data_IF_766162768957
#
_entry.id   IF_766162768957
#
_cell.length_a   1.000
_cell.length_b   1.000
_cell.length_c   1.000
_cell.angle_alpha   90.00
_cell.angle_beta   90.00
_cell.angle_gamma   90.00
#
_symmetry.space_group_name_H-M   'P 1'
#
loop_
_entity.id
_entity.type
_entity.pdbx_description
1 polymer ?
#
# COMPACT_ATOMS: atom_id res chain seq x y z
N UNK A 1 -8.90 -19.25 -5.63
CA UNK A 1 -8.53 -20.89 -4.92
C UNK A 1 -8.99 -20.93 -3.94
N UNK A 2 -9.45 -22.06 -3.26
CA UNK A 2 -9.56 -22.12 -2.06
C UNK A 2 -7.97 -22.58 -1.37
N UNK A 3 -7.17 -22.19 -0.40
CA UNK A 3 -6.02 -23.00 -0.17
C UNK A 3 -5.89 -23.55 1.23
N UNK A 4 -5.91 -24.88 1.35
CA UNK A 4 -5.22 -25.08 2.87
C UNK A 4 -3.89 -24.85 3.43
N UNK A 5 -3.73 -24.62 4.70
CA UNK A 5 -2.69 -23.91 5.21
C UNK A 5 -2.26 -24.57 6.04
N UNK A 6 -1.19 -25.27 6.71
CA UNK A 6 -0.96 -26.70 7.56
C UNK A 6 -0.45 -25.77 8.93
N UNK A 7 -0.91 -25.75 9.95
CA UNK A 7 -0.36 -24.83 11.07
C UNK A 7 1.08 -24.91 11.36
N UNK A 8 1.61 -24.35 12.37
CA UNK A 8 2.92 -24.43 12.93
C UNK A 8 4.18 -23.40 12.28
N UNK A 9 4.54 -22.97 13.56
CA UNK A 9 5.71 -21.80 13.10
C UNK A 9 6.78 -21.68 12.24
N UNK A 10 6.79 -20.85 11.39
CA UNK A 10 8.08 -20.91 10.05
C UNK A 10 9.38 -20.19 10.52
N UNK A 11 9.79 -21.22 9.93
CA UNK A 11 11.92 -20.16 10.04
C UNK A 11 11.97 -20.25 8.60
N UNK A 12 13.15 -19.31 8.67
CA UNK A 12 14.01 -19.23 7.55
C UNK A 12 14.19 -17.48 6.75
N UNK A 13 14.52 -17.66 5.74
CA UNK A 13 15.00 -16.14 5.27
C UNK A 13 13.93 -15.99 3.59
N UNK A 14 13.50 -15.06 3.41
CA UNK A 14 12.78 -14.58 2.41
C UNK A 14 13.14 -13.08 1.85
N UNK A 15 13.20 -13.12 0.83
CA UNK A 15 13.91 -11.78 0.26
C UNK A 15 12.59 -11.14 -0.47
N UNK A 16 12.41 -9.84 0.04
CA UNK A 16 11.00 -9.38 -0.20
C UNK A 16 10.62 -8.55 -1.38
N UNK A 17 9.86 -8.23 -2.00
CA UNK A 17 9.79 -8.00 -3.38
C UNK A 17 9.22 -6.20 -3.43
N UNK A 18 9.81 -5.69 -4.59
CA UNK A 18 9.77 -4.66 -4.82
C UNK A 18 8.25 -3.70 -3.70
N UNK A 19 8.33 -2.39 -3.43
CA UNK A 19 7.48 -2.05 -2.80
C UNK A 19 6.37 -1.24 -3.62
N UNK A 20 5.26 -2.10 -3.61
CA UNK A 20 4.19 -1.52 -4.63
C UNK A 20 4.03 0.38 -3.86
N UNK A 21 4.03 0.24 -3.06
CA UNK A 21 3.38 2.01 -3.41
C UNK A 21 4.79 2.97 -3.50
N UNK A 22 6.02 2.78 -3.69
CA UNK A 22 6.72 3.00 -4.18
C UNK A 22 7.18 3.31 -5.58
N UNK A 23 6.61 1.73 -6.16
CA UNK A 23 7.14 1.68 -7.52
C UNK A 23 5.61 2.45 -8.66
N UNK A 24 4.23 2.64 -8.19
CA UNK A 24 3.33 3.55 -8.78
C UNK A 24 4.06 4.59 -8.76
N UNK A 25 4.92 5.42 -7.81
CA UNK A 25 5.07 6.57 -7.60
C UNK A 25 6.67 6.77 -8.40
N UNK A 26 7.11 6.18 -8.83
CA UNK A 26 8.43 6.33 -9.93
C UNK A 26 8.33 5.64 -11.09
N UNK A 27 7.15 4.88 -11.32
CA UNK A 27 6.76 4.97 -12.61
C UNK A 27 6.31 5.77 -13.13
N UNK A 28 5.41 6.40 -12.18
CA UNK A 28 4.39 7.93 -12.69
C UNK A 28 5.53 8.83 -12.92
N UNK A 29 6.99 9.19 -12.14
CA UNK A 29 7.54 10.30 -12.22
C UNK A 29 7.84 9.81 -13.83
N UNK A 30 8.60 8.33 -13.85
CA UNK A 30 9.33 8.23 -15.49
C UNK A 30 8.62 8.32 -16.28
N UNK A 31 7.19 8.25 -16.48
CA UNK A 31 6.48 8.45 -17.29
C UNK A 31 5.89 9.91 -17.75
N UNK A 32 6.53 10.69 -17.18
CA UNK A 32 6.37 12.46 -16.77
C UNK A 32 7.38 12.67 -16.86
N UNK A 33 8.19 11.86 -17.30
CA UNK A 33 9.92 12.72 -17.22
C UNK A 33 10.56 13.17 -18.53
N UNK A 34 11.82 13.49 -19.02
CA UNK A 34 12.19 13.67 -20.50
C UNK A 34 13.05 12.59 -20.78
N UNK A 35 13.58 11.71 -20.30
CA UNK A 35 14.64 10.44 -20.79
C UNK A 35 13.69 9.36 -20.23
N UNK A 36 14.23 8.67 -20.85
CA UNK A 36 14.34 7.28 -21.00
C UNK A 36 14.66 6.74 -19.72
N UNK A 37 14.00 5.85 -18.71
CA UNK A 37 14.05 5.45 -17.37
C UNK A 37 13.82 4.00 -16.93
N UNK A 38 15.07 3.29 -17.04
CA UNK A 38 14.51 1.34 -16.53
C UNK A 38 14.04 2.06 -14.82
N UNK A 39 13.56 1.16 -14.66
CA UNK A 39 12.68 1.04 -13.34
C UNK A 39 12.67 -0.02 -12.76
N UNK A 40 13.42 -0.55 -11.88
CA UNK A 40 14.34 -1.74 -11.43
C UNK A 40 12.90 -2.15 -10.25
N UNK A 41 11.87 -3.03 -10.52
CA UNK A 41 10.89 -3.81 -9.62
C UNK A 41 10.42 -5.18 -9.67
N UNK A 42 11.14 -5.48 -9.00
CA UNK A 42 11.10 -7.31 -8.49
C UNK A 42 9.60 -7.63 -8.27
N UNK A 43 9.23 -8.59 -8.74
CA UNK A 43 7.52 -9.06 -8.21
C UNK A 43 6.32 -8.06 -8.31
N UNK A 44 6.00 -7.93 -9.74
CA UNK A 44 5.47 -6.63 -10.55
C UNK A 44 3.62 -7.28 -10.07
N UNK A 45 3.34 -6.83 -9.23
CA UNK A 45 1.77 -7.33 -8.46
C UNK A 45 0.71 -6.64 -9.82
N UNK A 46 -0.31 -6.95 -9.29
CA UNK A 46 -1.61 -6.78 -10.41
C UNK A 46 -1.77 -5.09 -10.15
N UNK A 47 -1.51 -4.31 -9.28
CA UNK A 47 -1.66 -3.08 -8.69
C UNK A 47 -0.74 -2.26 -9.51
N UNK A 48 0.98 -2.72 -9.22
CA UNK A 48 1.89 -1.99 -10.60
C UNK A 48 1.70 -2.01 -12.04
N UNK A 49 1.38 -3.73 -12.53
CA UNK A 49 0.65 -4.01 -13.87
C UNK A 49 0.11 -2.46 -14.30
N UNK A 50 -1.26 -2.46 -13.38
CA UNK A 50 -2.65 -1.79 -13.88
C UNK A 50 -2.03 -0.66 -14.13
N UNK A 51 -1.07 0.18 -13.28
CA UNK A 51 -0.24 1.98 -13.48
C UNK A 51 0.31 2.02 -14.43
N UNK A 52 1.29 0.90 -14.75
CA UNK A 52 2.19 0.73 -16.01
C UNK A 52 0.82 0.87 -17.29
N UNK A 53 -0.29 0.14 -17.18
CA UNK A 53 -0.82 -0.38 -18.42
C UNK A 53 -1.83 1.14 -18.76
N UNK A 54 -2.27 1.77 -17.75
CA UNK A 54 -2.81 2.99 -17.89
C UNK A 54 -1.78 4.58 -18.48
N UNK A 55 -0.82 4.42 -17.86
CA UNK A 55 0.35 5.13 -17.82
C UNK A 55 0.91 5.07 -19.84
N UNK A 56 0.51 3.48 -19.98
CA UNK A 56 0.42 3.43 -21.34
C UNK A 56 -0.44 3.96 -22.18
N UNK A 57 -1.64 3.46 -21.73
CA UNK A 57 -2.59 4.16 -22.62
C UNK A 57 -2.73 5.74 -22.53
N UNK A 58 -2.24 6.77 -21.69
CA UNK A 58 -1.77 8.21 -21.74
C UNK A 58 -0.60 8.22 -22.27
N UNK A 59 0.01 7.34 -22.83
CA UNK A 59 1.20 7.63 -23.89
C UNK A 59 2.63 7.58 -24.08
N UNK A 60 2.60 6.92 -23.03
CA UNK A 60 4.03 6.33 -22.39
C UNK A 60 4.66 5.21 -22.89
N UNK A 61 5.18 4.68 -23.11
CA UNK A 61 6.00 3.58 -24.45
C UNK A 61 6.55 2.90 -22.77
N UNK A 62 6.05 1.53 -22.58
CA UNK A 62 6.41 1.14 -21.15
C UNK A 62 6.71 -0.56 -21.93
N UNK A 63 8.00 -0.75 -21.46
CA UNK A 63 8.29 -2.17 -21.93
C UNK A 63 8.49 -3.32 -20.85
N UNK A 64 7.88 -4.17 -20.55
CA UNK A 64 8.45 -4.96 -19.07
C UNK A 64 9.42 -5.64 -19.73
N UNK A 65 10.14 -6.23 -18.47
CA UNK A 65 11.78 -6.58 -18.57
C UNK A 65 11.98 -7.56 -17.08
N UNK A 66 12.48 -8.50 -17.53
CA UNK A 66 12.74 -8.84 -16.64
C UNK A 66 12.29 -9.39 -15.15
N UNK A 67 13.05 -7.93 -14.92
CA UNK A 67 12.89 -7.08 -13.86
C UNK A 67 12.53 -6.04 -13.29
N UNK A 68 11.86 -5.63 -13.96
CA UNK A 68 10.74 -4.32 -13.77
C UNK A 68 10.38 -3.81 -15.44
N UNK A 69 10.69 -2.31 -15.60
CA UNK A 69 10.01 -1.49 -16.41
C UNK A 69 11.09 -0.75 -17.24
N UNK A 70 10.59 -0.89 -18.50
CA UNK A 70 11.81 0.28 -19.50
C UNK A 70 10.67 1.41 -19.98
N UNK A 71 10.54 2.79 -19.14
CA UNK A 71 10.14 3.51 -19.44
C UNK A 71 10.29 4.85 -20.50
N UNK A 72 9.99 5.01 -21.59
CA UNK A 72 9.82 6.23 -22.27
C UNK A 72 8.58 7.04 -21.96
N UNK A 73 9.14 8.31 -21.57
CA UNK A 73 8.19 9.63 -21.37
C UNK A 73 6.94 9.59 -22.07
N UNK A 74 5.81 10.25 -21.34
CA UNK A 74 4.83 10.58 -22.58
C UNK A 74 5.13 11.88 -23.38
N UNK A 75 5.46 12.23 -24.31
CA UNK A 75 5.62 12.99 -25.24
C UNK A 75 4.52 14.25 -25.86
N UNK A 76 2.97 12.75 -26.17
CA UNK A 76 1.75 13.35 -26.42
C UNK A 76 0.89 12.37 -26.03
N UNK A 77 0.10 13.33 -25.51
CA UNK A 77 -0.84 12.67 -25.10
C UNK A 77 -2.20 12.10 -26.38
N UNK A 78 -2.60 11.11 -26.39
CA UNK A 78 -3.29 10.42 -27.59
C UNK A 78 -4.26 11.18 -27.90
N UNK A 79 -4.50 11.40 -29.12
CA UNK A 79 -5.85 12.14 -29.70
C UNK A 79 -7.31 10.98 -29.31
N UNK A 80 -8.29 12.06 -28.55
CA UNK A 80 -9.36 11.34 -28.49
C UNK A 80 -9.57 10.84 -26.52
N UNK A 81 -10.30 9.91 -26.17
CA UNK A 81 -10.38 9.04 -25.40
C UNK A 81 -9.35 7.48 -24.79
N UNK A 82 -8.75 8.30 -23.85
CA UNK A 82 -7.84 7.02 -23.30
C UNK A 82 -8.68 6.33 -22.03
N UNK A 83 -8.99 4.96 -22.54
CA UNK A 83 -9.12 4.00 -21.50
C UNK A 83 -8.61 3.47 -20.51
N UNK A 84 -8.30 3.64 -19.10
CA UNK A 84 -7.32 3.46 -18.16
C UNK A 84 -8.11 2.29 -17.25
N UNK A 85 -7.70 0.98 -17.35
CA UNK A 85 -8.02 0.19 -16.61
C UNK A 85 -7.45 -0.29 -15.16
N UNK A 86 -7.60 0.35 -14.53
CA UNK A 86 -7.20 0.45 -12.88
C UNK A 86 -7.37 -1.04 -12.53
N UNK A 87 -8.57 -1.45 -12.53
CA UNK A 87 -8.89 -2.75 -11.62
C UNK A 87 -9.30 -2.07 -10.64
N UNK A 88 -8.94 -2.71 -9.48
CA UNK A 88 -9.08 -2.65 -8.01
C UNK A 88 -8.05 -1.59 -7.58
N UNK A 89 -7.31 -0.89 -8.14
CA UNK A 89 -5.80 -0.34 -6.99
C UNK A 89 -6.50 1.16 -7.23
N UNK A 90 -6.68 1.50 -5.70
CA UNK A 90 -6.87 2.74 -5.35
C UNK A 90 -6.14 3.44 -5.71
N UNK A 91 -4.46 3.26 -5.52
CA UNK A 91 -3.15 4.07 -5.95
C UNK A 91 -3.27 4.42 -7.41
N UNK A 92 -3.74 3.65 -8.15
CA UNK A 92 -3.79 3.44 -9.60
C UNK A 92 -4.46 5.02 -10.04
N UNK A 93 -5.83 4.81 -9.37
CA UNK A 93 -6.65 5.97 -9.90
C UNK A 93 -6.59 7.17 -9.20
N UNK A 94 -6.22 7.41 -7.85
CA UNK A 94 -5.98 8.59 -7.46
C UNK A 94 -5.10 9.19 -7.44
N UNK A 95 -4.08 8.78 -8.10
CA UNK A 95 -3.10 9.17 -8.62
C UNK A 95 -2.95 9.70 -10.01
N UNK A 96 -3.49 9.04 -10.54
CA UNK A 96 -3.61 8.94 -12.54
C UNK A 96 -4.61 10.29 -12.57
N UNK A 97 -5.77 10.17 -11.24
CA UNK A 97 -6.55 11.04 -12.25
C UNK A 97 -6.41 12.59 -11.94
N UNK A 98 -6.05 13.65 -11.46
CA UNK A 98 -5.45 14.69 -11.10
C UNK A 98 -4.27 14.71 -12.40
N UNK A 99 -3.39 13.52 -12.47
CA UNK A 99 -2.41 13.85 -13.84
C UNK A 99 -3.25 13.94 -15.37
N UNK A 100 -4.15 13.12 -15.16
CA UNK A 100 -5.39 13.32 -16.71
C UNK A 100 -5.37 14.75 -16.62
N UNK A 101 -6.01 15.78 -15.61
CA UNK A 101 -6.31 17.20 -15.87
C UNK A 101 -5.33 17.78 -16.11
N UNK A 102 -3.92 17.04 -15.64
CA UNK A 102 -2.80 18.01 -16.05
C UNK A 102 -2.13 18.23 -17.00
N UNK A 103 -2.51 16.74 -17.10
CA UNK A 103 -2.02 16.59 -19.47
C UNK A 103 -3.08 16.91 -19.62
N UNK A 104 -4.31 17.41 -19.61
CA UNK A 104 -5.85 18.11 -20.59
C UNK A 104 -6.06 16.87 -21.25
N UNK A 105 -5.80 15.71 -20.73
CA UNK A 105 -6.22 13.82 -21.52
C UNK A 105 -8.13 14.05 -21.88
N UNK A 106 -8.49 13.34 -22.28
CA UNK A 106 -9.88 13.13 -22.27
C UNK A 106 -9.71 11.39 -21.36
N UNK A 107 -10.45 11.11 -20.36
CA UNK A 107 -9.90 9.70 -20.25
C UNK A 107 -11.20 9.35 -19.49
N UNK A 108 -11.48 7.57 -19.84
CA UNK A 108 -12.11 6.97 -18.79
C UNK A 108 -11.35 6.10 -17.47
N UNK A 109 -11.64 5.86 -16.58
CA UNK A 109 -11.34 5.08 -15.53
C UNK A 109 -12.41 3.69 -15.24
N UNK A 110 -12.04 2.57 -15.87
CA UNK A 110 -12.47 1.14 -15.63
C UNK A 110 -11.80 0.77 -13.85
N UNK A 111 -13.07 0.52 -13.31
CA UNK A 111 -12.90 0.48 -11.85
C UNK A 111 -13.18 -1.17 -11.46
N UNK A 112 -13.16 -1.68 -10.67
CA UNK A 112 -13.53 -2.99 -10.48
C UNK A 112 -13.60 -3.37 -9.20
N UNK A 113 -14.39 -4.49 -8.24
CA UNK A 113 -14.39 -5.03 -7.29
C UNK A 113 -14.94 -4.00 -6.04
N UNK A 114 -14.57 -3.73 -5.39
CA UNK A 114 -15.00 -2.28 -4.29
C UNK A 114 -14.53 -0.92 -4.79
N UNK A 115 -13.87 -0.86 -5.52
CA UNK A 115 -12.95 1.07 -5.86
C UNK A 115 -14.07 1.83 -6.38
N UNK A 116 -15.48 1.44 -6.85
CA UNK A 116 -16.30 2.28 -7.28
C UNK A 116 -17.00 2.77 -5.59
N UNK A 117 -16.89 1.91 -4.93
CA UNK A 117 -17.67 2.49 -3.72
C UNK A 117 -16.79 2.91 -2.97
N UNK A 118 -15.50 3.01 -3.10
CA UNK A 118 -14.36 3.69 -2.08
C UNK A 118 -15.15 5.27 -2.33
N UNK A 119 -14.78 6.12 -1.37
CA UNK A 119 -14.83 7.39 -1.62
C UNK A 119 -13.77 8.32 -2.37
N UNK A 120 -14.44 9.27 -3.07
CA UNK A 120 -13.51 10.31 -4.40
C UNK A 120 -13.33 11.68 -3.52
N UNK A 121 -14.39 11.93 -2.76
CA UNK A 121 -14.71 13.09 -2.43
C UNK A 121 -13.62 13.05 -1.16
N UNK A 122 -13.25 14.48 -0.68
CA UNK A 122 -12.86 15.25 -1.60
C UNK A 122 -12.02 15.47 -2.93
N UNK A 123 -11.45 15.19 -3.43
CA UNK A 123 -10.55 14.47 -4.81
C UNK A 123 -11.48 15.66 -5.66
N UNK A 124 -12.40 14.89 -6.20
CA UNK A 124 -13.70 15.15 -6.94
C UNK A 124 -13.74 16.46 -7.19
N UNK A 125 -14.37 17.12 -6.09
CA UNK A 125 -14.72 18.79 -5.83
C UNK A 125 -13.55 19.11 -6.14
N UNK A 126 -12.08 19.42 -5.72
CA UNK A 126 -10.77 20.03 -5.87
C UNK A 126 -10.63 20.03 -7.16
N UNK A 127 -10.65 18.70 -7.99
CA UNK A 127 -10.30 19.01 -8.74
C UNK A 127 -11.91 19.14 -10.16
N UNK A 128 -12.76 19.66 -9.97
CA UNK A 128 -13.80 20.36 -10.48
C UNK A 128 -13.45 21.60 -10.44
N UNK A 129 -13.55 22.23 -9.50
CA UNK A 129 -13.16 23.70 -8.99
C UNK A 129 -12.06 23.90 -9.75
N UNK A 130 -11.05 23.16 -10.45
CA UNK A 130 -9.76 23.76 -10.91
C UNK A 130 -10.11 23.10 -12.41
N UNK A 131 -10.89 23.04 -12.96
CA UNK A 131 -11.18 23.12 -14.41
C UNK A 131 -11.42 21.56 -14.64
N UNK A 132 -11.75 20.44 -14.42
CA UNK A 132 -11.52 19.42 -14.43
C UNK A 132 -13.30 18.95 -14.51
N UNK A 133 -13.88 18.12 -15.68
CA UNK A 133 -15.65 17.46 -15.57
C UNK A 133 -15.30 16.05 -15.17
N UNK A 134 -16.12 15.71 -14.07
CA UNK A 134 -16.04 14.30 -13.83
C UNK A 134 -17.50 14.08 -13.60
N UNK A 135 -17.57 12.89 -14.63
CA UNK A 135 -19.10 11.93 -14.38
C UNK A 135 -19.09 10.36 -13.84
N UNK A 136 -19.32 10.07 -12.98
CA UNK A 136 -19.59 8.72 -12.52
C UNK A 136 -20.94 7.94 -13.42
N UNK A 137 -20.75 6.59 -13.89
CA UNK A 137 -22.02 5.87 -14.68
C UNK A 137 -21.25 4.47 -14.24
N UNK A 138 -21.78 4.12 -13.09
CA UNK A 138 -21.35 2.80 -12.65
C UNK A 138 -20.07 2.42 -11.96
N UNK A 139 -19.43 1.33 -12.74
CA UNK A 139 -17.64 1.34 -12.16
C UNK A 139 -16.93 2.15 -13.62
N UNK A 140 -17.49 2.93 -13.78
CA UNK A 140 -16.87 3.74 -14.85
C UNK A 140 -16.62 5.46 -14.31
N UNK A 141 -15.63 6.28 -14.57
CA UNK A 141 -15.45 7.11 -14.39
C UNK A 141 -14.66 7.70 -15.38
N UNK A 142 -15.77 9.27 -15.85
CA UNK A 142 -15.05 9.77 -17.03
C UNK A 142 -14.90 11.31 -16.26
N UNK A 143 -13.94 11.15 -16.94
CA UNK A 143 -12.94 12.56 -17.07
C UNK A 143 -12.57 13.41 -18.41
N UNK A 144 -12.15 14.71 -18.30
CA UNK A 144 -12.29 15.55 -19.23
C UNK A 144 -11.57 16.82 -18.37
N UNK A 145 -10.93 17.66 -19.38
CA UNK A 145 -10.83 19.27 -19.00
C UNK A 145 -9.12 19.42 -18.85
N UNK A 146 -9.06 20.83 -18.20
CA UNK A 146 -7.83 21.36 -18.14
C UNK A 146 -7.49 21.85 -16.50
N UNK A 147 -7.04 21.07 -15.86
CA UNK A 147 -6.21 21.67 -14.44
C UNK A 147 -5.62 23.03 -14.70
N UNK A 148 -6.03 24.14 -13.93
CA UNK A 148 -5.15 25.11 -14.21
C UNK A 148 -4.23 25.48 -11.99
N UNK A 149 -3.96 26.21 -12.36
CA UNK A 149 -2.79 26.40 -11.03
C UNK A 149 -3.61 27.86 -10.67
N UNK A 150 -3.38 27.32 -9.40
CA UNK A 150 -4.17 27.94 -8.35
C UNK A 150 -3.40 27.24 -6.71
N UNK A 151 -4.91 27.89 -5.95
CA UNK A 151 -4.83 27.21 -4.41
C UNK A 151 -5.67 25.97 -4.31
N UNK A 152 -5.32 25.11 -4.09
CA UNK A 152 -5.68 23.87 -3.88
C UNK A 152 -5.69 23.55 -2.15
N UNK A 153 -6.80 23.17 -1.82
CA UNK A 153 -7.02 22.84 -0.52
C UNK A 153 -7.89 21.92 -0.30
N UNK A 154 -7.25 20.54 0.16
CA UNK A 154 -7.53 19.13 0.65
C UNK A 154 -7.67 18.55 2.11
N UNK A 155 -8.78 18.32 2.73
CA UNK A 155 -8.51 17.24 3.63
C UNK A 155 -7.41 16.17 4.04
N UNK A 156 -6.45 16.60 4.86
CA UNK A 156 -5.50 15.51 5.06
C UNK A 156 -6.39 14.00 5.91
N UNK A 157 -7.14 14.30 5.88
CA UNK A 157 -7.77 13.06 7.41
C UNK A 157 -8.42 11.83 6.63
N UNK A 158 -9.10 11.99 5.11
CA UNK A 158 -9.19 11.17 3.97
C UNK A 158 -8.37 10.48 3.66
N UNK A 159 -7.45 10.40 2.97
CA UNK A 159 -6.54 9.90 1.79
C UNK A 159 -5.54 10.81 1.28
N UNK A 160 -4.52 10.13 2.27
CA UNK A 160 -2.67 10.75 1.78
C UNK A 160 -2.59 10.53 0.45
N UNK A 161 -3.56 9.61 -0.47
CA UNK A 161 -3.42 9.17 -2.46
C UNK A 161 -3.55 10.69 -2.91
N UNK A 162 -4.73 11.48 -2.22
CA UNK A 162 -5.33 12.43 -2.64
C UNK A 162 -4.25 13.48 -3.03
N UNK A 163 -3.82 13.57 -1.38
CA UNK A 163 -2.12 14.53 -1.57
C UNK A 163 -1.44 14.49 -2.93
N UNK A 164 -0.79 13.07 -2.72
CA UNK A 164 -0.17 12.41 -3.15
C UNK A 164 -0.20 12.68 -5.17
N UNK A 165 -1.13 12.26 -5.62
CA UNK A 165 -1.68 12.46 -6.60
C UNK A 165 -1.87 13.93 -7.38
N UNK A 166 -1.86 14.71 -6.42
CA UNK A 166 -1.73 16.41 -6.57
C UNK A 166 -0.48 17.23 -6.57
N UNK A 167 0.48 16.83 -5.98
CA UNK A 167 2.01 16.64 -5.67
C UNK A 167 2.70 15.71 -7.25
N UNK A 168 2.29 15.29 -7.43
CA UNK A 168 2.58 14.30 -8.68
C UNK A 168 2.21 15.19 -10.30
N UNK A 169 0.96 16.03 -10.20
CA UNK A 169 0.00 16.72 -10.97
C UNK A 169 0.39 17.85 -11.09
N UNK A 170 0.40 18.76 -10.06
CA UNK A 170 0.71 20.22 -10.27
C UNK A 170 2.09 20.64 -10.70
N UNK A 171 3.17 20.12 -10.20
CA UNK A 171 4.38 20.20 -11.46
C UNK A 171 4.00 20.65 -12.37
N UNK A 172 3.44 19.64 -13.13
CA UNK A 172 3.20 19.79 -14.67
C UNK A 172 2.67 21.18 -15.29
N UNK A 173 1.56 22.10 -14.64
CA UNK A 173 0.87 22.92 -14.67
C UNK A 173 1.55 24.03 -15.56
N UNK A 174 0.99 25.08 -15.98
CA UNK A 174 1.63 26.40 -16.47
C UNK A 174 1.82 27.00 -15.43
N UNK A 175 1.16 27.19 -14.27
CA UNK A 175 1.24 27.93 -13.63
C UNK A 175 1.40 27.41 -12.50
N UNK A 176 1.92 28.26 -11.00
CA UNK A 176 2.30 27.32 -10.21
C UNK A 176 1.00 27.70 -9.56
N UNK A 177 0.89 26.90 -7.90
CA UNK A 177 0.46 26.07 -7.27
C UNK A 177 0.75 26.18 -5.98
N UNK A 178 -0.46 26.56 -4.94
CA UNK A 178 -0.41 25.98 -3.56
C UNK A 178 -1.04 25.50 -2.95
N UNK A 179 -0.63 23.79 -2.48
CA UNK A 179 -1.26 23.04 -2.21
C UNK A 179 -1.36 23.24 -0.62
N UNK A 180 -2.51 22.94 -0.36
CA UNK A 180 -2.99 23.15 1.54
C UNK A 180 -3.69 21.99 1.82
N UNK A 181 -2.98 21.51 2.94
CA UNK A 181 -3.68 20.00 3.85
C UNK A 181 -4.67 21.38 4.98
N UNK A 182 -5.59 20.97 5.29
CA UNK A 182 -6.71 21.34 6.05
C UNK A 182 -6.94 20.05 7.14
N UNK A 183 -6.69 20.26 8.65
CA UNK A 183 -7.24 19.22 9.52
C UNK A 183 -5.54 18.40 9.87
N UNK A 184 -5.93 16.99 10.51
CA UNK A 184 -4.37 16.32 10.63
C UNK A 184 -4.68 15.51 9.15
N UNK A 185 -2.94 15.41 8.80
CA UNK A 185 -2.54 14.67 7.85
C UNK A 185 -2.08 13.20 8.31
N UNK A 186 -3.22 12.38 8.09
CA UNK A 186 -3.10 11.07 8.37
C UNK A 186 -2.35 10.55 7.26
N UNK A 187 -1.47 9.02 7.74
CA UNK A 187 -0.74 8.47 6.60
C UNK A 187 0.09 9.23 6.14
N UNK A 188 1.04 10.21 7.24
CA UNK A 188 1.74 11.43 6.74
C UNK A 188 3.04 10.61 5.68
N UNK A 189 3.36 9.09 6.27
CA UNK A 189 4.29 8.89 5.81
C UNK A 189 4.69 8.26 4.30
N UNK A 190 3.16 8.07 3.73
CA UNK A 190 2.76 7.66 2.25
C UNK A 190 3.13 9.38 1.57
N UNK A 191 2.85 10.56 2.03
CA UNK A 191 2.94 11.53 1.47
C UNK A 191 4.29 11.77 1.58
N UNK A 192 5.35 11.60 2.59
CA UNK A 192 7.11 11.86 2.32
C UNK A 192 7.35 10.75 1.00
N UNK A 193 7.00 9.32 1.16
CA UNK A 193 7.35 8.67 0.04
C UNK A 193 7.36 9.29 -1.42
N UNK A 194 6.19 10.38 -1.40
CA UNK A 194 5.84 11.27 -2.80
C UNK A 194 6.73 11.93 -2.95
N UNK A 195 6.62 12.94 -1.38
CA UNK A 195 8.08 13.97 -1.74
C UNK A 195 9.75 13.67 -1.61
N UNK A 196 9.99 12.09 -1.57
CA UNK A 196 11.23 11.59 -1.86
C UNK A 196 11.04 11.26 -3.48
N UNK A 197 10.06 10.92 -3.77
CA UNK A 197 9.97 10.32 -5.75
C UNK A 197 10.09 11.45 -5.96
N UNK A 198 9.48 12.91 -5.56
CA UNK A 198 9.58 13.83 -6.45
C UNK A 198 11.18 14.49 -6.34
N UNK A 199 11.54 14.47 -4.94
CA UNK A 199 13.09 15.23 -4.74
C UNK A 199 14.18 14.09 -5.65
N UNK A 200 13.72 12.81 -5.45
CA UNK A 200 14.91 12.01 -6.64
C UNK A 200 14.43 12.47 -8.46
N UNK A 201 13.40 13.12 -8.55
CA UNK A 201 12.98 13.33 -9.80
C UNK A 201 13.60 14.83 -9.93
N UNK A 202 13.94 15.37 -9.05
CA UNK A 202 15.00 16.78 -8.99
C UNK A 202 13.25 17.56 -9.46
N UNK A 203 12.46 17.56 -9.15
CA UNK A 203 10.86 18.29 -8.91
C UNK A 203 11.28 19.05 -7.54
N UNK A 204 11.01 20.55 -7.49
CA UNK A 204 11.10 21.54 -6.57
C UNK A 204 9.62 21.62 -6.01
N UNK A 205 9.48 21.64 -4.58
CA UNK A 205 8.54 21.41 -4.06
C UNK A 205 8.95 22.11 -2.74
N UNK A 206 8.95 23.24 -2.48
CA UNK A 206 8.96 23.81 -1.14
C UNK A 206 7.97 23.20 -0.08
N UNK A 207 8.32 22.77 1.22
CA UNK A 207 7.05 22.72 2.49
C UNK A 207 7.09 23.54 3.22
N UNK A 208 6.13 24.19 3.52
CA UNK A 208 5.82 24.61 4.73
C UNK A 208 4.88 24.17 5.73
N UNK A 209 5.47 23.10 6.40
CA UNK A 209 4.12 22.82 7.47
C UNK A 209 2.98 22.03 7.03
N UNK A 210 1.76 22.09 6.69
CA UNK A 210 1.15 21.46 6.07
C UNK A 210 0.75 21.81 4.44
N UNK A 211 1.36 23.27 3.53
CA UNK A 211 1.87 23.37 2.71
C UNK A 211 2.51 23.00 1.50
N UNK A 212 2.51 23.54 0.42
CA UNK A 212 3.24 22.67 -0.74
C UNK A 212 3.27 23.88 -1.70
N UNK A 213 4.51 24.83 -1.65
CA UNK A 213 4.60 25.39 -3.13
C UNK A 213 4.87 25.09 -3.93
N UNK A 214 4.44 24.47 -5.20
CA UNK A 214 4.44 24.46 -6.03
C UNK A 214 4.90 24.77 -7.86
N UNK A 215 5.69 25.39 -8.14
CA UNK A 215 6.33 25.76 -9.13
C UNK A 215 5.99 25.01 -10.64
N UNK A 216 5.49 25.81 -11.21
CA UNK A 216 4.94 25.09 -12.66
C UNK A 216 5.64 24.84 -13.18
N UNK A 217 5.34 24.05 -14.39
CA UNK A 217 6.19 24.40 -16.11
C UNK A 217 7.31 22.94 -15.88
N UNK A 218 7.60 22.11 -14.44
CA UNK A 218 8.80 21.43 -13.89
C UNK A 218 8.24 20.20 -14.67
N UNK A 219 9.08 19.28 -15.11
CA UNK A 219 9.28 17.83 -16.05
C UNK A 219 10.23 16.90 -14.87
N UNK A 220 10.04 15.72 -14.64
CA UNK A 220 10.34 14.65 -13.54
C UNK A 220 12.20 14.65 -14.72
N UNK A 221 13.03 14.23 -13.22
CA UNK A 221 14.10 13.78 -14.05
C UNK A 221 15.12 12.61 -13.16
N UNK A 222 14.07 11.38 -13.22
CA UNK A 222 14.87 10.34 -12.76
C UNK A 222 15.75 10.09 -13.51
N UNK A 223 17.14 9.20 -12.43
CA UNK A 223 18.00 8.27 -12.84
C UNK A 223 18.04 7.36 -13.93
N UNK A 224 18.63 6.96 -14.87
CA UNK A 224 18.22 6.28 -15.81
C UNK A 224 18.36 4.88 -15.48
N UNK A 225 18.35 4.70 -13.90
CA UNK A 225 18.28 3.48 -13.59
C UNK A 225 18.07 4.01 -12.13
N UNK A 226 17.16 3.30 -12.04
CA UNK A 226 15.69 3.86 -10.52
C UNK A 226 15.43 2.06 -10.26
N UNK A 227 15.90 2.31 -8.88
CA UNK A 227 15.51 0.56 -8.28
C UNK A 227 14.55 0.92 -6.99
N UNK A 228 13.60 0.51 -7.20
CA UNK A 228 12.45 0.22 -6.12
C UNK A 228 13.07 -0.55 -4.76
N UNK A 229 13.18 0.39 -3.83
CA UNK A 229 12.89 -0.52 -2.43
C UNK A 229 11.84 -1.89 -1.89
N UNK A 230 12.38 -2.92 -0.82
CA UNK A 230 11.76 -3.73 -0.29
C UNK A 230 10.46 -2.74 0.25
N UNK A 231 9.54 -3.89 0.20
CA UNK A 231 7.70 -3.71 0.14
C UNK A 231 7.96 -3.52 2.04
N UNK A 232 7.55 -2.59 3.05
CA UNK A 232 7.62 -2.68 4.14
C UNK A 232 6.56 -3.73 4.82
N UNK A 233 5.12 -2.79 3.81
CA UNK A 233 4.08 -3.36 4.32
C UNK A 233 3.56 -5.41 3.65
N UNK A 234 4.32 -5.44 3.07
CA UNK A 234 4.92 -7.04 2.99
C UNK A 234 5.68 -7.70 4.04
N UNK A 235 6.45 -7.37 3.99
CA UNK A 235 7.81 -7.47 5.21
C UNK A 235 7.02 -7.84 6.38
N UNK A 236 6.06 -7.25 7.23
CA UNK A 236 5.00 -7.15 8.33
C UNK A 236 4.96 -8.96 8.26
N UNK A 237 3.79 -9.29 6.99
CA UNK A 237 3.76 -10.36 7.53
C UNK A 237 4.77 -11.49 8.18
N UNK A 238 5.65 -11.46 7.52
CA UNK A 238 7.01 -12.42 7.85
C UNK A 238 7.77 -12.26 8.70
N UNK A 239 7.71 -10.89 8.92
CA UNK A 239 8.15 -10.31 10.72
C UNK A 239 7.35 -11.03 11.89
N UNK A 240 6.09 -10.90 11.39
CA UNK A 240 4.60 -11.15 12.27
C UNK A 240 5.25 -12.84 12.80
N UNK A 241 5.35 -13.42 11.48
CA UNK A 241 5.36 -15.11 11.36
C UNK A 241 6.90 -15.37 12.73
N UNK A 242 7.52 -14.34 12.80
CA UNK A 242 8.87 -14.47 12.50
C UNK A 242 8.54 -14.27 14.81
N UNK A 243 7.76 -13.41 14.79
CA UNK A 243 7.74 -12.86 16.13
C UNK A 243 6.91 -14.09 17.05
N UNK A 244 6.28 -15.14 16.16
CA UNK A 244 5.37 -16.32 16.71
C UNK A 244 6.70 -17.69 16.42
N UNK A 245 7.79 -17.71 15.75
CA UNK A 245 8.52 -18.68 16.13
C UNK A 245 10.14 -18.34 16.82
N UNK A 246 10.40 -19.60 17.69
CA UNK A 246 11.42 -19.49 18.32
C UNK A 246 13.03 -19.24 17.67
N UNK A 247 12.71 -19.88 16.46
CA UNK A 247 13.93 -19.68 15.32
C UNK A 247 14.16 -18.53 14.59
N UNK A 248 13.04 -17.91 14.61
CA UNK A 248 12.61 -16.68 13.72
C UNK A 248 12.90 -16.66 12.01
N UNK A 249 12.11 -15.53 11.77
CA UNK A 249 12.04 -15.56 10.16
C UNK A 249 13.13 -14.22 9.65
N UNK A 250 13.80 -14.32 8.54
CA UNK A 250 14.81 -13.32 8.22
C UNK A 250 14.25 -12.77 6.54
N UNK A 251 14.42 -11.52 7.02
CA UNK A 251 13.49 -11.06 5.35
C UNK A 251 14.50 -9.81 5.01
N UNK A 252 15.12 -10.05 4.13
CA UNK A 252 16.37 -9.75 3.55
C UNK A 252 15.97 -8.59 1.98
N UNK A 253 16.83 -7.65 1.65
CA UNK A 253 15.95 -6.35 0.53
C UNK A 253 15.53 -5.41 1.00
N UNK A 254 15.81 -5.05 2.32
CA UNK A 254 14.95 -3.79 2.59
C UNK A 254 16.00 -2.58 3.03
N UNK A 255 15.47 -1.00 2.54
CA UNK A 255 15.93 0.05 3.36
C UNK A 255 15.02 0.05 4.81
N UNK A 256 16.42 -0.08 5.75
CA UNK A 256 16.37 0.41 7.03
C UNK A 256 16.13 2.20 7.24
N UNK A 257 16.11 2.87 6.05
CA UNK A 257 16.09 4.14 6.31
C UNK A 257 15.29 4.59 5.62
N UNK A 258 14.27 3.82 5.31
CA UNK A 258 12.79 4.06 4.16
C UNK A 258 12.24 5.23 4.79
N UNK A 259 11.37 5.63 3.98
CA UNK A 259 10.35 7.17 4.51
C UNK A 259 8.87 5.84 4.72
N UNK A 260 8.91 4.39 4.14
CA UNK A 260 7.79 3.69 3.92
C UNK A 260 7.08 3.38 5.96
N UNK A 261 6.31 4.25 5.64
CA UNK A 261 5.32 3.93 7.40
C UNK A 261 5.43 3.00 7.83
N UNK A 262 5.21 1.87 6.78
CA UNK A 262 4.96 0.29 7.87
C UNK A 262 6.23 0.02 8.18
N UNK A 263 7.46 0.44 7.73
CA UNK A 263 8.56 0.74 8.88
C UNK A 263 8.44 0.21 9.92
N UNK A 264 7.05 0.99 10.68
CA UNK A 264 6.40 0.99 12.04
C UNK A 264 6.65 -0.62 12.49
N UNK A 265 6.49 -1.45 11.79
CA UNK A 265 6.47 -2.92 12.30
C UNK A 265 7.22 -3.14 13.15
N UNK A 266 8.92 -2.60 13.15
CA UNK A 266 9.93 -3.13 13.82
C UNK A 266 9.04 -2.72 15.70
N UNK A 267 8.87 -1.40 15.59
CA UNK A 267 8.90 -0.80 17.01
C UNK A 267 7.70 -1.75 17.35
N UNK A 268 6.50 -1.88 17.01
CA UNK A 268 5.36 -2.49 17.60
C UNK A 268 5.57 -3.64 17.60
N UNK A 269 6.63 -4.52 16.97
CA UNK A 269 7.05 -6.01 17.45
C UNK A 269 8.06 -6.00 18.63
N UNK A 270 8.73 -4.99 18.72
CA UNK A 270 9.57 -4.77 20.17
C UNK A 270 9.04 -4.12 21.12
N UNK A 271 7.85 -3.84 21.15
CA UNK A 271 6.48 -3.46 21.86
C UNK A 271 6.04 -4.54 22.67
N UNK A 272 5.63 -5.30 21.93
CA UNK A 272 5.27 -6.51 21.53
C UNK A 272 5.78 -7.68 22.09
N UNK A 273 7.15 -7.36 22.89
CA UNK A 273 8.55 -8.02 23.10
C UNK A 273 9.00 -9.24 22.79
N UNK A 274 8.63 -8.98 21.00
CA UNK A 274 9.47 -9.91 20.33
C UNK A 274 11.03 -9.43 20.27
N UNK A 275 12.05 -10.42 19.96
CA UNK A 275 12.98 -9.62 19.28
C UNK A 275 13.52 -9.89 18.29
N UNK A 276 14.03 -8.00 17.88
CA UNK A 276 14.03 -7.85 16.40
C UNK A 276 15.74 -7.62 16.14
N UNK A 277 16.40 -7.90 15.19
CA UNK A 277 17.64 -7.51 15.11
C UNK A 277 17.70 -7.26 13.65
N UNK A 278 18.63 -6.17 13.36
CA UNK A 278 18.71 -5.71 12.13
C UNK A 278 19.99 -5.77 11.85
N UNK A 279 20.34 -5.85 10.60
CA UNK A 279 21.73 -6.47 9.86
C UNK A 279 21.91 -6.09 8.54
N UNK A 280 22.76 -4.87 7.67
CA UNK A 280 22.94 -4.33 6.57
C UNK A 280 20.98 -4.00 6.33
N UNK A 281 20.84 -5.22 5.18
CA UNK A 281 19.79 -4.69 4.38
C UNK A 281 18.42 -5.78 4.92
N UNK A 282 18.60 -6.26 6.06
CA UNK A 282 17.98 -7.90 6.66
C UNK A 282 17.15 -7.28 7.92
N UNK A 283 16.39 -8.29 8.57
CA UNK A 283 15.79 -7.99 9.76
C UNK A 283 15.17 -9.36 9.67
N UNK A 284 15.82 -9.44 11.42
CA UNK A 284 15.37 -10.75 11.76
C UNK A 284 14.34 -10.56 12.91
N UNK A 285 13.19 -11.65 13.05
CA UNK A 285 12.41 -11.36 14.46
C UNK A 285 12.05 -12.53 14.70
N UNK A 286 12.80 -12.82 16.23
CA UNK A 286 12.39 -14.06 16.99
C UNK A 286 11.17 -13.66 17.74
N UNK A 287 10.58 -14.49 18.15
CA UNK A 287 9.69 -15.17 19.21
C UNK A 287 9.97 -14.77 20.74
N UNK A 288 10.14 -13.50 21.36
CA UNK A 288 10.20 -13.44 22.64
C UNK A 288 8.47 -13.45 23.81
N UNK A 289 8.96 -12.87 25.08
CA UNK A 289 7.71 -12.75 25.78
C UNK A 289 6.68 -12.07 25.22
N UNK A 290 5.77 -12.20 24.25
CA UNK A 290 4.86 -11.71 23.99
C UNK A 290 3.93 -11.44 24.94
N UNK A 291 3.82 -9.77 24.90
CA UNK A 291 2.30 -9.47 25.87
C UNK A 291 1.59 -7.98 24.93
N UNK A 292 0.59 -7.57 25.61
CA UNK A 292 -0.59 -6.89 24.92
C UNK A 292 -0.01 -5.30 24.99
N UNK A 293 -0.20 -4.71 23.96
CA UNK A 293 0.28 -3.51 23.44
C UNK A 293 -0.76 -2.36 23.08
N UNK A 294 -1.00 -0.89 23.13
CA UNK A 294 -1.94 -0.12 22.36
C UNK A 294 -1.22 0.25 21.27
N UNK A 295 -1.86 -0.20 20.20
CA UNK A 295 -1.59 0.25 18.57
C UNK A 295 -2.42 1.09 17.71
N UNK A 296 -1.52 2.41 17.65
CA UNK A 296 -2.33 3.49 17.07
C UNK A 296 -1.58 3.13 15.39
N UNK A 297 -3.17 3.07 14.84
CA UNK A 297 -3.11 2.31 13.27
C UNK A 297 -3.36 3.63 11.95
N UNK A 298 -3.70 5.37 12.93
CA UNK A 298 -3.76 6.11 11.76
C UNK A 298 -1.82 6.45 11.04
N UNK A 299 -0.54 5.98 11.52
CA UNK A 299 0.45 5.89 10.59
C UNK A 299 0.58 4.69 9.84
N UNK A 300 0.24 3.73 10.24
CA UNK A 300 0.35 2.48 10.21
C UNK A 300 -1.12 1.09 9.49
N UNK A 301 -2.12 1.95 9.27
CA UNK A 301 -3.33 1.19 8.90
C UNK A 301 -3.02 -0.42 8.13
N UNK A 302 -2.09 -0.14 7.49
CA UNK A 302 -2.02 -1.62 6.25
C UNK A 302 -1.26 -2.68 7.33
N UNK A 303 -1.13 -2.46 8.41
CA UNK A 303 -0.01 -3.55 9.14
C UNK A 303 -1.56 -4.14 10.17
N UNK A 304 -2.58 -3.63 10.70
CA UNK A 304 -3.23 -4.00 11.72
C UNK A 304 -3.77 -5.47 11.82
N UNK A 305 -4.05 -5.97 10.14
CA UNK A 305 -4.85 -7.20 10.16
C UNK A 305 -3.47 -8.21 10.54
N UNK A 306 -2.29 -8.21 10.49
CA UNK A 306 -1.09 -8.93 10.49
C UNK A 306 -0.88 -8.32 12.30
N UNK A 307 -0.98 -7.37 12.58
CA UNK A 307 -0.29 -7.38 13.82
C UNK A 307 -1.41 -8.05 14.89
N UNK A 308 -2.92 -7.55 14.47
CA UNK A 308 -3.85 -8.56 15.15
C UNK A 308 -3.28 -9.83 15.72
N UNK A 309 -2.88 -10.79 14.51
CA UNK A 309 -3.07 -12.10 14.85
C UNK A 309 -1.40 -11.95 16.03
N UNK A 310 -0.48 -11.84 16.30
CA UNK A 310 0.33 -11.61 16.75
C UNK A 310 -0.61 -10.85 18.66
N UNK A 311 -0.77 -9.76 18.39
CA UNK A 311 -1.94 -9.34 19.13
C UNK A 311 -2.92 -10.87 20.20
N UNK A 312 -3.01 -11.64 19.13
CA UNK A 312 -3.94 -12.68 19.62
C UNK A 312 -3.80 -13.80 20.24
N UNK A 313 -2.19 -13.92 20.20
CA UNK A 313 -1.90 -14.71 21.04
C UNK A 313 -0.77 -14.27 22.03
N UNK A 314 -0.76 -12.84 22.36
CA UNK A 314 -0.13 -12.12 23.12
C UNK A 314 -0.53 -12.18 24.78
N UNK A 315 -0.05 -11.98 25.54
CA UNK A 315 -0.09 -12.19 26.76
C UNK A 315 -1.22 -11.07 27.14
N UNK A 316 -2.35 -11.25 27.72
CA UNK A 316 -2.93 -10.00 28.07
C UNK A 316 -3.77 -9.51 27.04
N UNK A 317 -4.14 -7.89 26.97
CA UNK A 317 -4.73 -7.15 26.12
C UNK A 317 -4.10 -6.18 25.17
N UNK A 318 -4.43 -6.14 24.11
CA UNK A 318 -3.95 -5.53 23.02
C UNK A 318 -5.27 -4.94 22.59
N UNK A 319 -4.94 -3.14 22.36
CA UNK A 319 -5.86 -2.08 21.92
C UNK A 319 -5.45 -1.89 21.08
N UNK A 320 -6.36 -1.22 19.63
CA UNK A 320 -6.15 -0.92 18.38
C UNK A 320 -6.90 0.38 18.44
N UNK A 321 -6.25 1.54 18.44
CA UNK A 321 -6.80 2.49 17.99
C UNK A 321 -7.12 3.37 17.07
N UNK A 322 -7.45 4.50 16.31
CA UNK A 322 -7.18 5.56 15.19
C UNK A 322 -7.99 4.61 14.34
N UNK A 323 -8.42 3.98 14.14
CA UNK A 323 -8.45 2.62 12.95
C UNK A 323 -9.63 3.13 11.74
N UNK A 324 -10.81 3.74 12.24
CA UNK A 324 -11.91 3.82 10.97
C UNK A 324 -12.08 3.71 10.05
N UNK A 325 -10.16 4.40 9.04
CA UNK A 325 -10.00 4.08 8.08
C UNK A 325 -10.03 2.79 7.24
N UNK A 326 -9.84 1.93 7.97
CA UNK A 326 -9.87 0.53 7.90
C UNK A 326 -10.84 0.43 6.92
N UNK A 327 -12.31 0.71 7.37
CA UNK A 327 -13.37 0.22 7.35
C UNK A 327 -13.63 0.76 5.69
N UNK A 328 -12.70 1.71 5.07
CA UNK A 328 -12.91 2.48 3.56
C UNK A 328 -11.52 1.45 3.22
N UNK A 329 -10.97 0.52 2.72
CA UNK A 329 -9.94 0.02 2.18
C UNK A 329 -10.81 -0.85 1.35
N UNK A 330 -10.02 -2.19 1.07
CA UNK A 330 -10.39 -3.13 0.00
C UNK A 330 -11.53 -3.78 0.45
N UNK A 331 -11.51 -4.36 1.66
CA UNK A 331 -12.69 -4.65 2.49
C UNK A 331 -12.47 -3.73 3.78
N UNK A 332 -14.24 -4.09 4.47
CA UNK A 332 -14.06 -3.37 5.71
C UNK A 332 -13.03 -4.17 6.93
N UNK A 333 -11.69 -3.61 6.74
CA UNK A 333 -10.34 -4.54 7.45
C UNK A 333 -10.66 -4.18 8.83
N UNK A 334 -11.54 -3.66 9.11
CA UNK A 334 -11.88 -3.73 11.12
C UNK A 334 -12.41 -4.90 11.10
N UNK A 335 -13.40 -5.17 10.62
CA UNK A 335 -14.57 -6.07 10.60
C UNK A 335 -14.48 -7.57 9.83
N UNK A 336 -13.25 -7.19 8.94
CA UNK A 336 -12.92 -8.39 8.65
C UNK A 336 -11.89 -9.02 9.33
N UNK A 337 -11.01 -8.09 9.83
CA UNK A 337 -9.52 -8.37 11.23
C UNK A 337 -10.09 -9.16 12.00
N UNK A 338 -11.60 -8.96 12.62
CA UNK A 338 -12.07 -9.39 13.92
C UNK A 338 -12.84 -10.41 13.27
N UNK A 339 -13.24 -10.95 12.22
CA UNK A 339 -14.53 -12.14 11.95
C UNK A 339 -13.17 -13.01 11.72
N UNK A 340 -11.83 -12.42 11.20
CA UNK A 340 -10.55 -13.43 10.69
C UNK A 340 -10.11 -14.29 12.18
N UNK A 341 -10.35 -13.33 13.18
CA UNK A 341 -9.83 -14.03 14.20
C UNK A 341 -10.85 -14.69 14.99
N UNK A 342 -12.03 -14.56 15.19
CA UNK A 342 -13.28 -14.98 15.56
C UNK A 342 -13.25 -16.67 15.02
N UNK A 343 -12.96 -16.23 13.35
CA UNK A 343 -13.16 -17.47 13.16
C UNK A 343 -11.95 -18.75 13.39
N UNK A 344 -10.63 -18.13 13.92
CA UNK A 344 -9.92 -18.79 14.19
C UNK A 344 -9.81 -19.04 15.94
N UNK A 345 -10.80 -19.22 16.55
CA UNK A 345 -10.63 -18.78 17.86
C UNK A 345 -10.08 -17.55 18.74
N UNK A 346 -10.14 -16.85 18.04
CA UNK A 346 -9.55 -15.41 19.03
C UNK A 346 -10.49 -14.62 19.69
N UNK A 347 -10.03 -14.08 20.59
CA UNK A 347 -10.89 -13.27 21.72
C UNK A 347 -10.72 -11.85 21.19
N UNK A 348 -11.89 -11.34 20.25
CA UNK A 348 -11.91 -10.00 19.74
C UNK A 348 -13.18 -9.17 20.11
N UNK A 349 -13.13 -8.26 20.46
CA UNK A 349 -14.13 -7.32 20.33
C UNK A 349 -13.69 -5.99 19.57
N UNK A 350 -14.71 -5.87 18.26
CA UNK A 350 -14.52 -4.82 17.45
C UNK A 350 -15.06 -3.50 17.81
N UNK A 351 -14.55 -2.29 17.95
CA UNK A 351 -15.05 -0.88 18.33
C UNK A 351 -15.93 -0.48 16.74
N UNK A 352 -16.30 1.15 17.02
CA UNK A 352 -16.33 2.01 16.05
C UNK A 352 -14.81 2.25 15.24
N UNK A 353 -14.07 2.64 15.98
CA UNK A 353 -12.66 3.09 15.38
C UNK A 353 -11.52 2.34 16.16
N UNK A 354 -11.69 0.70 16.23
CA UNK A 354 -10.73 0.27 16.55
C UNK A 354 -10.93 -1.01 17.24
N UNK A 355 -10.09 -1.99 17.61
CA UNK A 355 -10.20 -3.60 18.35
C UNK A 355 -9.90 -3.63 19.68
N UNK A 356 -10.29 -4.21 20.53
CA UNK A 356 -9.40 -5.04 21.27
C UNK A 356 -9.62 -6.39 21.33
N UNK A 357 -8.17 -7.10 21.91
CA UNK A 357 -8.15 -8.35 21.31
C UNK A 357 -7.14 -8.85 22.35
N UNK A 358 -8.22 -9.98 23.05
CA UNK A 358 -7.12 -10.61 24.49
C UNK A 358 -6.32 -11.46 23.69
N UNK A 359 -5.10 -11.98 24.74
CA UNK A 359 -4.46 -12.77 23.59
C UNK A 359 -5.28 -14.55 24.58
N UNK A 360 -4.81 -15.64 23.25
CA UNK A 360 -4.87 -16.97 23.74
C UNK A 360 -3.78 -17.67 23.62
N UNK A 361 -4.02 -18.72 24.40
CA UNK A 361 -2.39 -19.51 24.34
C UNK A 361 -2.51 -19.97 23.31
N UNK A 362 -3.47 -20.29 22.13
CA UNK A 362 -3.30 -20.53 20.78
C UNK A 362 -4.63 -20.46 19.84
N UNK A 363 -4.46 -20.33 18.60
CA UNK A 363 -5.60 -20.32 17.53
C UNK A 363 -6.02 -21.50 17.33
N UNK A 364 -7.08 -21.83 16.76
CA UNK A 364 -7.47 -23.25 16.24
C UNK A 364 -7.18 -22.97 14.64
N UNK A 365 -8.19 -24.25 14.21
CA UNK A 365 -8.29 -24.27 12.65
C UNK A 365 -8.95 -23.81 12.31
N UNK A 366 -9.56 -23.11 10.79
CA UNK A 366 -10.87 -22.65 10.55
C UNK A 366 -10.38 -21.87 9.38
N UNK A 367 -12.22 -21.95 8.98
CA UNK A 367 -12.14 -21.30 8.02
C UNK A 367 -12.14 -19.84 7.36
N UNK A 368 -11.28 -19.26 6.82
CA UNK A 368 -11.44 -17.36 6.82
C UNK A 368 -11.72 -16.97 5.05
N UNK A 369 -12.54 -15.98 5.19
CA UNK A 369 -13.07 -15.71 4.51
C UNK A 369 -12.28 -14.31 3.98
N UNK A 370 -11.24 -14.22 3.05
CA UNK A 370 -10.92 -13.30 2.68
C UNK A 370 -10.87 -11.95 2.35
N UNK A 371 -12.51 -11.59 2.17
CA UNK A 371 -13.08 -10.75 1.39
C UNK A 371 -12.79 -9.83 0.11
N UNK A 372 -11.39 -10.96 -0.84
CA UNK A 372 -11.16 -10.47 -1.51
C UNK A 372 -9.68 -9.20 -1.41
N UNK A 373 -9.41 -9.04 -0.11
CA UNK A 373 -8.37 -8.88 0.51
C UNK A 373 -6.82 -9.58 0.99
N UNK A 374 -5.67 -9.15 -0.07
CA UNK A 374 -4.83 -9.80 0.13
C UNK A 374 -3.93 -9.83 1.60
N UNK A 375 -4.48 -8.53 2.20
CA UNK A 375 -3.97 -8.25 3.46
C UNK A 375 -4.89 -9.51 4.54
N UNK A 376 -6.02 -9.71 4.04
CA UNK A 376 -6.66 -10.84 5.00
C UNK A 376 -5.98 -12.35 4.74
N UNK A 377 -5.45 -12.82 3.22
CA UNK A 377 -4.95 -14.14 3.05
C UNK A 377 -3.97 -14.17 3.59
N UNK A 378 -2.86 -13.27 3.75
CA UNK A 378 -1.59 -13.19 4.25
C UNK A 378 -1.75 -13.18 5.83
N UNK A 379 -2.89 -12.54 6.35
CA UNK A 379 -2.74 -12.75 8.07
C UNK A 379 -3.38 -13.62 8.10
N UNK A 380 -3.92 -14.93 7.52
CA UNK A 380 -4.23 -16.08 7.93
C UNK A 380 -3.27 -17.07 7.43
N UNK A 381 -2.19 -16.64 6.65
CA UNK A 381 -1.48 -17.51 6.62
C UNK A 381 -0.43 -17.41 7.95
N UNK A 382 0.07 -16.20 8.26
CA UNK A 382 0.58 -15.56 9.56
C UNK A 382 0.12 -16.87 10.88
N UNK A 383 -1.60 -15.93 10.85
CA UNK A 383 -1.81 -17.37 11.75
C UNK A 383 -1.60 -18.30 12.21
N UNK A 384 -1.82 -19.17 10.96
CA UNK A 384 -1.38 -20.42 10.98
C UNK A 384 0.19 -20.90 11.71
N UNK A 385 1.02 -19.78 12.23
CA UNK A 385 2.33 -19.85 12.67
C UNK A 385 1.82 -20.06 14.04
N UNK A 386 0.31 -19.91 14.61
CA UNK A 386 0.55 -20.02 16.30
C UNK A 386 -1.36 -20.89 16.38
N UNK A 387 -1.54 -21.87 15.20
CA UNK A 387 -2.69 -22.40 15.56
C UNK A 387 -2.64 -23.62 15.65
N UNK A 388 -3.48 -24.86 16.04
CA UNK A 388 -3.37 -26.10 16.46
C UNK A 388 -3.60 -26.78 15.12
N UNK A 389 -4.64 -26.23 14.54
CA UNK A 389 -5.19 -26.89 13.14
C UNK A 389 -5.09 -26.19 11.83
N UNK A 390 -6.02 -26.66 10.72
CA UNK A 390 -5.42 -26.44 9.35
C UNK A 390 -6.08 -25.32 9.44
N UNK A 391 -5.89 -24.12 8.84
CA UNK A 391 -6.24 -22.71 8.53
C UNK A 391 -6.92 -22.97 6.59
N UNK A 392 -7.95 -22.32 6.30
CA UNK A 392 -8.79 -22.66 4.88
C UNK A 392 -9.11 -21.45 4.61
N UNK A 393 -8.07 -20.30 3.19
CA UNK A 393 -8.62 -19.20 2.90
C UNK A 393 -9.84 -19.68 1.79
N UNK A 394 -10.66 -18.85 1.26
CA UNK A 394 -11.42 -19.27 0.13
C UNK A 394 -10.99 -18.45 -0.99
N UNK A 395 -10.01 -17.80 -1.00
CA UNK A 395 -9.38 -16.87 -2.30
C UNK A 395 -7.78 -16.53 -2.05
N UNK A 396 -6.85 -17.62 -2.57
CA UNK A 396 -5.94 -17.44 -2.33
C UNK A 396 -5.02 -16.28 -3.45
N UNK A 397 -6.19 -16.14 -4.88
CA UNK A 397 -5.35 -15.53 -5.85
C UNK A 397 -5.28 -13.92 -5.11
N UNK A 398 -6.06 -13.74 -4.43
CA UNK A 398 -6.10 -11.82 -3.73
C UNK A 398 -4.88 -11.88 -3.56
N UNK A 399 -3.76 -12.60 -3.35
CA UNK A 399 -2.88 -12.10 -2.23
C UNK A 399 -1.48 -11.22 -3.78
N UNK A 400 -2.08 -11.65 -4.94
CA UNK A 400 -1.15 -10.90 -6.61
C UNK A 400 -1.40 -9.56 -6.46
N UNK A 401 -2.54 -8.95 -6.16
CA UNK A 401 -2.79 -7.73 -5.99
C UNK A 401 -1.49 -6.67 -5.29
N UNK A 402 -0.89 -7.09 -4.53
CA UNK A 402 0.61 -6.95 -4.32
C UNK A 402 1.78 -8.01 -4.07
N UNK A 403 1.09 -8.82 -3.86
CA UNK A 403 2.38 -9.76 -3.63
C UNK A 403 2.24 -11.03 -4.00
N UNK A 404 2.33 -11.08 -5.69
CA UNK A 404 2.20 -12.05 -6.40
C UNK A 404 3.23 -13.51 -6.16
N UNK A 405 4.19 -13.71 -5.22
CA UNK A 405 5.31 -14.67 -5.29
C UNK A 405 4.74 -15.33 -3.22
N UNK A 406 3.58 -14.41 -2.59
CA UNK A 406 3.48 -14.67 -1.19
C UNK A 406 3.78 -16.10 -1.20
N UNK A 407 2.63 -16.79 -1.85
CA UNK A 407 2.76 -18.45 -1.37
C UNK A 407 3.57 -19.49 -1.80
N UNK A 408 4.48 -19.20 -2.53
CA UNK A 408 6.15 -19.68 -3.15
C UNK A 408 6.91 -19.08 -1.39
N UNK A 409 7.16 -18.14 -1.54
CA UNK A 409 8.11 -17.43 -0.22
C UNK A 409 7.94 -18.24 1.05
N UNK A 410 6.20 -17.94 1.24
CA UNK A 410 5.70 -19.10 2.51
C UNK A 410 6.04 -20.45 2.67
N UNK A 411 5.65 -20.64 1.32
CA UNK A 411 6.54 -22.29 1.33
C UNK A 411 7.59 -22.39 1.30
N UNK A 412 8.29 -21.49 1.22
CA UNK A 412 9.78 -21.68 1.27
C UNK A 412 10.79 -21.77 3.25
N UNK A 413 9.51 -21.01 3.39
CA UNK A 413 10.19 -21.51 5.18
C UNK A 413 9.53 -22.85 5.63
N UNK A 414 10.89 -23.02 6.60
CA UNK A 414 10.73 -24.30 7.25
C UNK A 414 9.45 -24.15 8.32
N UNK A 415 9.21 -25.96 8.48
CA UNK A 415 8.42 -25.52 9.70
C UNK A 415 8.98 -25.93 10.69
N UNK A 416 8.78 -25.28 12.21
CA UNK A 416 9.71 -25.64 13.42
C UNK A 416 9.43 -26.87 14.14
N UNK A 417 9.84 -27.85 14.24
CA UNK A 417 9.50 -29.11 15.03
C UNK A 417 8.90 -29.97 14.33
N UNK A 418 8.74 -30.06 13.10
CA UNK A 418 8.45 -31.43 12.67
C UNK A 418 9.20 -32.53 12.55
#
# INVERSE_FOLDING_TARGET
>A
MKRTIIPGARTGRVRIPASKSQAHRLLICAALGEEKTEVVCDGISADIAATAKCLSALGAKIEEMETGFLVSPIKKVPEGRCDLYCGESGSTLRFLLPIVGALGAQAVFHREGRLPQRPLAPLDSVLKEHGMTLREDGDLLYCSGQLIGGNYTIAGNVSSQYISGLLMALPLLIRDSLLMVSGPLESAAYVAMTEDALQLSKLTIPKMGAMWAIPGQQRCHLPRRTVVEGDWSNTAFFLCMGALSKEGVTVEGLNLQSSQGDRGVLDVLRRFGAEVTEHGDAVTVKRGALHGVTIDAAPIPDLIPVLSVVASVAEGETRVENAYRLRLKESDRLKSTADLLRALGGQVEEKEDGLVITGVPALHGGAVETQNDHRLAMSAATAACAATGEITVDNDGCVAKSYPRFWEDFSSLKGEGL
#
